data_IF_302514912763
#
_entry.id   IF_302514912763
#
_cell.length_a   1.000
_cell.length_b   1.000
_cell.length_c   1.000
_cell.angle_alpha   90.00
_cell.angle_beta   90.00
_cell.angle_gamma   90.00
#
_symmetry.space_group_name_H-M   'P 1'
#
loop_
_entity.id
_entity.type
_entity.pdbx_description
1 polymer ?
#
# COMPACT_ATOMS: atom_id res chain seq x y z
N UNK A 1 -11.46 20.37 17.75
CA UNK A 1 -11.58 19.55 18.71
C UNK A 1 -11.53 18.52 18.18
N UNK A 2 -10.44 17.04 17.84
CA UNK A 2 -9.90 16.10 16.93
C UNK A 2 -10.25 15.05 18.17
N UNK A 3 -11.33 14.19 17.95
CA UNK A 3 -11.25 13.31 19.06
C UNK A 3 -11.44 11.88 18.56
N UNK A 4 -11.36 10.80 19.25
CA UNK A 4 -11.61 9.48 18.83
C UNK A 4 -12.62 8.84 18.08
N UNK A 5 -14.00 9.39 18.26
CA UNK A 5 -14.66 9.27 17.43
C UNK A 5 -14.66 9.82 15.41
N UNK A 6 -14.25 11.04 15.60
CA UNK A 6 -13.29 10.88 14.31
C UNK A 6 -12.62 10.28 13.18
N UNK A 7 -11.07 9.86 14.49
CA UNK A 7 -10.51 8.92 13.99
C UNK A 7 -11.03 7.79 13.75
N UNK A 8 -11.99 7.44 14.47
CA UNK A 8 -12.89 6.10 14.21
C UNK A 8 -13.23 6.16 13.19
N UNK A 9 -13.84 7.25 12.30
CA UNK A 9 -14.66 7.78 11.63
C UNK A 9 -13.84 7.16 10.19
N UNK A 10 -12.47 7.69 10.14
CA UNK A 10 -11.11 7.35 9.43
C UNK A 10 -10.91 6.18 9.18
N UNK A 11 -10.86 5.44 10.51
CA UNK A 11 -10.29 4.27 10.30
C UNK A 11 -11.42 3.26 9.74
N UNK A 12 -13.02 3.83 9.94
CA UNK A 12 -13.79 2.83 9.46
C UNK A 12 -14.08 2.90 7.84
N UNK A 13 -13.73 4.41 7.12
CA UNK A 13 -13.57 4.51 5.94
C UNK A 13 -12.41 3.54 5.36
N UNK A 14 -11.19 3.92 5.88
CA UNK A 14 -10.57 3.14 5.24
C UNK A 14 -10.62 1.30 5.02
N UNK A 15 -11.22 0.95 6.29
CA UNK A 15 -11.46 -0.59 6.86
C UNK A 15 -12.29 -1.30 5.54
N UNK A 16 -13.62 -0.37 5.63
CA UNK A 16 -14.43 -0.18 4.16
C UNK A 16 -14.18 -0.66 2.61
N UNK A 17 -12.98 0.74 2.56
CA UNK A 17 -12.66 0.67 1.58
C UNK A 17 -11.56 -0.54 1.40
N UNK A 18 -10.43 -1.07 1.97
CA UNK A 18 -9.62 -2.05 1.69
C UNK A 18 -10.43 -3.77 1.67
N UNK A 19 -11.78 -3.81 2.81
CA UNK A 19 -12.33 -5.20 3.01
C UNK A 19 -13.68 -5.12 2.08
N UNK A 20 -14.20 -4.03 1.29
CA UNK A 20 -15.81 -4.37 0.66
C UNK A 20 -15.42 -3.92 -0.72
N UNK A 21 -16.29 -4.82 -1.50
CA UNK A 21 -16.09 -4.75 -2.85
C UNK A 21 -17.22 -3.04 -3.25
N UNK A 22 -17.88 -2.73 -2.22
CA UNK A 22 -18.43 -1.53 -2.56
C UNK A 22 -18.81 0.01 -2.43
N UNK A 23 -17.68 0.00 -1.19
CA UNK A 23 -17.03 1.39 -0.73
C UNK A 23 -15.96 1.15 -0.93
N UNK A 24 -15.75 2.86 -1.92
CA UNK A 24 -14.49 3.56 -2.29
C UNK A 24 -14.13 4.76 -1.81
N UNK A 25 -13.11 4.72 -0.73
CA UNK A 25 -12.71 5.99 -0.07
C UNK A 25 -12.92 7.52 -0.74
N UNK A 26 -12.03 7.03 -2.09
CA UNK A 26 -11.98 8.33 -2.69
C UNK A 26 -13.09 9.04 -3.49
N UNK A 27 -14.64 7.76 -3.64
CA UNK A 27 -15.89 8.43 -4.39
C UNK A 27 -16.84 9.08 -3.58
N UNK A 28 -16.34 8.47 -2.12
CA UNK A 28 -17.46 9.24 -0.72
C UNK A 28 -16.19 10.43 -0.27
N UNK A 29 -15.32 10.68 -0.48
CA UNK A 29 -14.39 11.26 0.17
C UNK A 29 -14.32 11.67 2.16
N UNK A 30 -14.31 9.62 2.03
CA UNK A 30 -13.84 9.24 3.19
C UNK A 30 -14.69 9.22 4.06
N UNK A 31 -15.84 9.75 3.76
CA UNK A 31 -17.18 9.79 4.63
C UNK A 31 -18.24 8.42 4.86
N UNK A 32 -19.02 8.11 6.14
CA UNK A 32 -19.55 7.03 6.72
C UNK A 32 -20.32 7.21 7.57
N UNK A 33 -21.08 6.76 7.50
CA UNK A 33 -22.48 6.32 8.10
C UNK A 33 -21.99 5.85 9.27
N UNK A 34 -21.94 6.55 10.46
CA UNK A 34 -21.66 5.81 11.89
C UNK A 34 -22.48 7.14 13.21
N UNK A 35 -23.65 6.55 13.97
CA UNK A 35 -24.01 7.28 15.00
C UNK A 35 -22.50 7.23 16.50
N UNK A 36 -22.45 8.55 16.54
CA UNK A 36 -21.53 8.88 18.32
C UNK A 36 -22.01 7.16 19.22
N UNK A 37 -23.52 7.22 19.03
CA UNK A 37 -23.92 6.10 20.21
C UNK A 37 -23.45 4.65 19.97
N UNK A 38 -23.56 4.36 19.11
CA UNK A 38 -22.44 2.92 18.31
C UNK A 38 -21.37 2.72 19.02
N UNK A 39 -20.40 4.45 18.65
CA UNK A 39 -18.54 4.06 19.09
C UNK A 39 -18.65 4.27 20.26
N UNK A 40 -19.41 4.83 21.03
CA UNK A 40 -19.47 4.69 22.77
C UNK A 40 -19.62 3.35 23.54
N UNK A 41 -20.48 2.42 22.25
CA UNK A 41 -20.43 1.22 23.13
C UNK A 41 -19.54 0.46 22.39
N UNK A 42 -18.55 0.86 22.00
CA UNK A 42 -17.36 -0.04 21.48
C UNK A 42 -16.35 0.03 22.93
N UNK A 43 -16.02 -1.50 23.06
CA UNK A 43 -14.84 -1.79 24.19
C UNK A 43 -13.30 -1.21 23.40
N UNK A 44 -12.69 -0.89 22.31
CA UNK A 44 -11.92 -0.94 21.50
C UNK A 44 -12.14 1.11 21.61
N UNK A 45 -12.65 1.90 22.18
CA UNK A 45 -12.75 3.21 21.93
C UNK A 45 -11.84 4.00 22.51
N UNK A 46 -11.03 3.32 23.50
CA UNK A 46 -9.79 4.00 24.08
C UNK A 46 -8.61 4.11 23.11
N UNK A 47 -8.08 2.65 22.42
CA UNK A 47 -7.28 2.60 21.11
C UNK A 47 -7.59 4.14 19.98
N UNK A 48 -8.75 4.83 19.73
CA UNK A 48 -9.68 5.92 18.85
C UNK A 48 -8.63 7.41 19.67
N UNK A 49 -8.85 6.98 21.09
CA UNK A 49 -9.01 8.37 21.65
C UNK A 49 -7.43 8.70 22.00
N UNK A 50 -6.32 7.26 22.25
CA UNK A 50 -5.07 7.67 22.26
C UNK A 50 -4.53 8.04 20.52
N UNK A 51 -4.84 7.33 19.59
CA UNK A 51 -4.47 8.31 18.63
C UNK A 51 -4.54 9.41 18.25
N UNK A 52 -6.00 10.13 18.48
CA UNK A 52 -6.51 11.47 18.36
C UNK A 52 -5.76 12.08 19.33
N UNK A 53 -5.44 11.70 20.30
CA UNK A 53 -3.98 12.48 21.06
C UNK A 53 -2.32 12.71 20.16
N UNK A 54 -2.29 11.78 19.45
CA UNK A 54 -1.04 11.39 18.79
C UNK A 54 -0.61 12.06 17.34
N UNK A 55 -2.21 11.94 16.96
CA UNK A 55 -2.11 12.18 15.41
C UNK A 55 -3.24 12.59 14.88
N UNK A 56 -3.13 13.64 13.87
CA UNK A 56 -3.76 14.76 13.48
C UNK A 56 -4.62 13.86 12.24
N UNK A 57 -5.47 14.42 11.38
CA UNK A 57 -6.06 13.68 10.63
C UNK A 57 -6.03 12.86 9.17
N UNK A 58 -5.10 13.43 8.68
CA UNK A 58 -3.98 13.06 7.42
C UNK A 58 -2.72 12.22 8.15
N UNK A 59 -2.32 12.04 9.35
CA UNK A 59 -1.38 11.29 10.30
C UNK A 59 -2.21 10.17 10.33
N UNK A 60 -3.56 9.97 11.02
CA UNK A 60 -4.25 9.08 11.10
C UNK A 60 -4.72 8.19 10.14
N UNK A 61 -5.24 9.20 8.70
CA UNK A 61 -5.31 8.06 7.68
C UNK A 61 -4.11 7.09 7.08
N UNK A 62 -2.61 7.80 7.06
CA UNK A 62 -1.58 7.32 6.86
C UNK A 62 -1.46 6.20 7.35
N UNK A 63 -1.58 5.99 9.02
CA UNK A 63 -1.00 5.10 10.00
C UNK A 63 -2.65 4.51 9.50
N UNK A 64 -3.52 4.09 9.19
CA UNK A 64 -4.39 3.27 8.80
C UNK A 64 -4.42 2.75 7.75
N UNK A 65 -3.96 3.22 6.47
CA UNK A 65 -3.39 2.92 5.70
C UNK A 65 -2.26 2.16 5.15
N UNK A 66 -1.52 2.32 6.03
CA UNK A 66 -0.30 1.31 6.13
C UNK A 66 -0.28 0.18 6.64
N UNK A 67 -1.47 0.40 7.87
CA UNK A 67 -1.61 -1.06 8.15
C UNK A 67 -2.24 -1.56 7.77
N UNK A 68 -3.66 -1.45 7.16
CA UNK A 68 -4.34 -2.41 6.32
C UNK A 68 -3.76 -2.95 4.93
N UNK A 69 -2.18 -1.68 4.17
CA UNK A 69 -1.71 -2.77 3.32
C UNK A 69 -0.78 -4.14 3.40
N UNK A 70 -0.49 -3.79 4.84
CA UNK A 70 0.47 -5.23 5.63
C UNK A 70 -0.78 -6.55 5.72
N UNK A 71 -1.98 -6.19 6.24
CA UNK A 71 -3.05 -7.13 6.70
C UNK A 71 -4.66 -6.41 6.38
N UNK A 72 -4.88 -7.15 5.37
CA UNK A 72 -7.12 -6.82 5.60
C UNK A 72 -7.76 -7.15 6.66
N UNK A 73 -6.45 -8.15 7.20
CA UNK A 73 -7.50 -8.27 9.06
C UNK A 73 -6.69 -7.88 9.66
N UNK A 74 -6.56 -7.11 9.51
CA UNK A 74 -5.61 -5.96 10.52
C UNK A 74 -6.68 -5.59 11.62
N UNK A 75 -7.15 -6.56 12.60
CA UNK A 75 -8.04 -6.15 13.43
C UNK A 75 -7.38 -5.31 14.75
N UNK A 76 -8.05 -4.36 15.51
CA UNK A 76 -7.73 -3.18 16.51
C UNK A 76 -6.88 -3.88 17.25
N UNK A 77 -7.15 -4.53 17.57
CA UNK A 77 -6.23 -5.17 18.51
C UNK A 77 -4.97 -5.68 18.31
N UNK A 78 -4.62 -5.86 16.80
CA UNK A 78 -3.30 -5.58 16.31
C UNK A 78 -2.47 -4.65 16.05
N UNK A 79 -3.09 -3.84 15.77
CA UNK A 79 -3.03 -2.24 15.36
C UNK A 79 -2.64 -1.27 17.00
N UNK A 80 -3.22 -2.10 18.04
CA UNK A 80 -2.87 -1.43 19.40
C UNK A 80 -1.64 -2.24 19.51
N UNK A 81 -1.33 -3.11 19.62
CA UNK A 81 0.07 -3.84 19.63
C UNK A 81 1.44 -2.84 18.64
N UNK A 82 2.41 -3.12 19.05
CA UNK A 82 3.92 -2.52 18.29
C UNK A 82 3.71 -2.47 16.93
N UNK A 83 3.06 -4.11 16.18
CA UNK A 83 3.64 -4.04 14.63
C UNK A 83 2.80 -2.81 14.23
N UNK A 84 1.66 -2.55 14.58
CA UNK A 84 1.20 -1.44 14.13
C UNK A 84 1.85 -0.02 13.62
N UNK A 85 2.23 -0.02 14.88
CA UNK A 85 3.14 1.66 15.17
C UNK A 85 4.40 1.15 13.92
N UNK A 86 5.13 0.14 14.33
CA UNK A 86 6.42 -0.48 12.95
C UNK A 86 5.89 -0.14 11.68
N UNK A 87 4.90 -0.83 11.24
CA UNK A 87 4.22 -0.58 10.22
C UNK A 87 4.08 1.23 9.80
N UNK A 88 3.32 1.72 10.33
CA UNK A 88 3.28 2.93 10.01
C UNK A 88 4.47 3.90 10.01
N UNK A 89 5.57 4.24 10.94
CA UNK A 89 7.14 4.18 10.85
C UNK A 89 8.22 3.93 9.76
N UNK A 90 7.57 2.51 9.36
CA UNK A 90 8.05 1.61 7.98
C UNK A 90 7.76 2.60 6.67
N UNK A 91 6.57 2.60 6.53
CA UNK A 91 5.69 3.51 6.01
C UNK A 91 6.02 4.77 5.66
N UNK A 92 5.78 5.59 6.49
CA UNK A 92 6.10 6.98 6.83
C UNK A 92 7.60 7.37 6.10
N UNK A 93 8.42 6.76 6.82
CA UNK A 93 9.69 6.71 6.56
C UNK A 93 10.19 6.19 5.42
N UNK A 94 9.58 5.70 4.32
CA UNK A 94 9.73 5.50 2.84
C UNK A 94 9.17 6.73 2.07
N UNK A 95 8.16 7.56 2.65
CA UNK A 95 7.49 8.39 2.40
C UNK A 95 8.03 10.04 2.28
N UNK A 96 8.83 10.51 3.53
CA UNK A 96 9.46 10.99 3.54
C UNK A 96 10.79 10.85 2.82
N UNK A 97 11.04 10.39 2.31
CA UNK A 97 12.22 10.04 1.39
C UNK A 97 12.14 9.42 0.43
N UNK A 98 11.32 9.45 -0.44
CA UNK A 98 10.09 8.59 -1.70
C UNK A 98 11.17 8.50 -3.00
N UNK A 99 11.94 9.80 -3.40
CA UNK A 99 12.59 9.47 -3.80
C UNK A 99 14.03 8.79 -4.14
N UNK A 100 14.34 8.82 -2.97
CA UNK A 100 15.99 8.42 -2.54
C UNK A 100 15.61 6.95 -2.38
N UNK A 101 14.12 6.80 -1.49
CA UNK A 101 14.24 5.15 -1.64
C UNK A 101 13.91 4.19 -2.97
N UNK A 102 12.97 4.98 -3.60
CA UNK A 102 12.51 4.78 -5.05
C UNK A 102 13.75 4.54 -5.97
N UNK A 103 14.54 5.40 -5.86
CA UNK A 103 15.90 5.16 -6.89
C UNK A 103 16.91 4.02 -6.38
N UNK A 104 17.29 3.76 -4.84
CA UNK A 104 17.87 2.83 -4.31
C UNK A 104 16.93 1.32 -4.67
N UNK A 105 15.88 1.35 -4.87
CA UNK A 105 15.07 0.34 -4.83
C UNK A 105 14.92 -0.09 -6.32
N UNK A 106 15.09 0.99 -7.16
CA UNK A 106 15.39 0.74 -8.82
C UNK A 106 16.33 -0.01 -8.97
N UNK A 107 17.63 0.20 -8.45
CA UNK A 107 18.97 -0.37 -8.48
C UNK A 107 19.34 -2.04 -7.73
N UNK A 108 18.61 -2.04 -7.25
CA UNK A 108 18.06 -3.58 -6.37
C UNK A 108 17.33 -4.11 -7.33
N UNK A 109 16.19 -3.67 -8.22
CA UNK A 109 15.43 -4.15 -9.27
C UNK A 109 16.88 -4.71 -10.41
N UNK A 110 17.56 -3.75 -10.71
CA UNK A 110 18.47 -3.36 -11.79
C UNK A 110 19.79 -5.04 -11.46
N UNK A 111 20.42 -4.61 -10.33
CA UNK A 111 21.49 -5.81 -9.79
C UNK A 111 20.35 -6.90 -9.91
N UNK A 112 19.54 -7.37 -9.51
CA UNK A 112 18.55 -8.68 -10.04
C UNK A 112 18.39 -9.32 -11.13
N UNK A 113 18.33 -7.80 -12.19
CA UNK A 113 18.18 -8.05 -13.62
C UNK A 113 19.32 -8.45 -14.04
N UNK A 114 20.40 -8.49 -13.57
CA UNK A 114 21.97 -8.23 -14.35
C UNK A 114 22.16 -10.17 -14.01
N UNK A 115 21.91 -10.32 -12.07
CA UNK A 115 22.28 -11.28 -11.67
C UNK A 115 21.69 -12.79 -12.16
N UNK A 116 19.68 -11.88 -12.69
CA UNK A 116 19.38 -12.97 -13.78
C UNK A 116 19.54 -13.02 -15.10
N UNK A 117 20.10 -12.27 -15.57
CA UNK A 117 20.48 -12.22 -17.34
C UNK A 117 19.09 -11.82 -18.00
N UNK A 118 18.36 -10.91 -17.04
CA UNK A 118 16.81 -10.78 -17.72
C UNK A 118 16.59 -9.68 -18.12
N UNK A 119 16.29 -9.43 -19.35
CA UNK A 119 15.74 -7.77 -19.79
C UNK A 119 14.55 -7.54 -18.71
N UNK A 120 14.47 -6.05 -18.95
CA UNK A 120 13.07 -5.16 -18.22
C UNK A 120 12.27 -5.51 -18.69
N UNK A 121 11.82 -5.96 -19.52
CA UNK A 121 10.32 -6.54 -20.14
C UNK A 121 10.57 -7.94 -18.96
N UNK A 122 11.13 -8.67 -19.19
CA UNK A 122 11.05 -10.06 -18.51
C UNK A 122 10.99 -10.04 -17.07
N UNK A 123 11.10 -8.63 -16.13
CA UNK A 123 10.73 -9.12 -14.95
C UNK A 123 9.09 -8.70 -15.01
N UNK A 124 8.31 -8.34 -15.93
CA UNK A 124 6.84 -8.05 -15.24
C UNK A 124 6.36 -9.35 -16.51
N UNK A 125 7.18 -10.00 -17.23
CA UNK A 125 6.55 -11.84 -18.23
C UNK A 125 5.91 -12.53 -17.11
N UNK A 126 5.10 -13.11 -17.54
CA UNK A 126 4.16 -14.40 -17.02
C UNK A 126 4.11 -15.43 -17.50
N UNK A 127 5.34 -16.19 -16.99
CA UNK A 127 6.00 -17.69 -17.37
C UNK A 127 4.98 -18.79 -17.03
N UNK A 128 3.97 -19.35 -17.64
CA UNK A 128 3.63 -20.82 -17.76
C UNK A 128 2.22 -20.72 -16.33
N UNK A 129 2.30 -18.76 -15.70
CA UNK A 129 0.98 -18.70 -15.17
C UNK A 129 1.59 -18.65 -13.31
N UNK A 130 3.48 -18.85 -13.36
CA UNK A 130 3.89 -18.45 -12.33
C UNK A 130 4.04 -16.99 -11.97
N UNK A 131 4.00 -16.93 -10.54
CA UNK A 131 4.65 -15.44 -10.57
C UNK A 131 5.47 -14.45 -11.31
N UNK A 132 5.10 -13.90 -11.70
CA UNK A 132 7.08 -12.56 -12.33
C UNK A 132 8.26 -12.50 -11.78
N UNK A 133 9.36 -12.13 -12.18
CA UNK A 133 10.34 -11.99 -11.14
C UNK A 133 10.16 -10.40 -10.56
N UNK A 134 9.49 -9.76 -10.92
CA UNK A 134 9.31 -8.11 -10.44
C UNK A 134 8.18 -8.65 -9.20
N UNK A 135 7.51 -9.38 -9.23
CA UNK A 135 6.08 -9.68 -8.04
C UNK A 135 7.24 -10.32 -7.17
N UNK A 136 8.12 -11.62 -7.54
CA UNK A 136 8.57 -12.12 -6.66
C UNK A 136 9.47 -11.31 -5.50
N UNK A 137 10.31 -10.15 -6.34
CA UNK A 137 11.08 -9.21 -5.73
C UNK A 137 9.92 -8.61 -4.45
N UNK A 138 9.00 -8.03 -4.88
CA UNK A 138 8.13 -7.74 -3.83
C UNK A 138 8.03 -8.37 -2.84
N UNK A 139 7.13 -9.89 -3.25
CA UNK A 139 7.20 -10.87 -1.72
C UNK A 139 8.50 -10.85 -1.16
N UNK A 140 9.38 -11.15 -1.87
CA UNK A 140 11.04 -11.47 -0.74
C UNK A 140 11.18 -9.92 -0.22
N UNK A 141 10.25 -8.68 -0.26
CA UNK A 141 10.27 -7.57 1.08
C UNK A 141 11.62 -6.68 0.39
N UNK A 142 12.18 -7.21 -0.55
CA UNK A 142 13.25 -6.19 -1.40
C UNK A 142 12.84 -4.94 -1.97
N UNK A 143 11.51 -4.83 -1.76
CA UNK A 143 10.88 -3.31 -2.92
C UNK A 143 9.88 -3.42 -1.93
N UNK A 144 9.33 -1.96 -1.59
CA UNK A 144 8.37 -1.73 -0.64
C UNK A 144 7.36 -1.28 -2.39
N UNK A 145 5.70 -1.60 -1.33
CA UNK A 145 4.41 -1.34 -2.35
C UNK A 145 4.69 -0.17 -3.00
N UNK A 146 5.13 1.03 -2.25
CA UNK A 146 5.09 2.79 -3.54
C UNK A 146 6.05 2.41 -4.76
N UNK A 147 7.07 1.65 -4.62
CA UNK A 147 7.79 1.62 -5.83
C UNK A 147 7.32 0.58 -6.89
N UNK A 148 6.89 -0.62 -6.08
CA UNK A 148 5.54 -1.23 -6.94
C UNK A 148 4.37 -0.21 -7.48
N UNK A 149 4.14 0.36 -6.84
CA UNK A 149 2.94 1.60 -7.17
C UNK A 149 3.06 2.53 -8.43
N UNK A 150 4.83 3.02 -8.18
CA UNK A 150 5.05 3.80 -9.17
C UNK A 150 4.97 2.85 -10.55
N UNK A 151 5.60 1.58 -10.89
CA UNK A 151 6.23 1.15 -11.64
C UNK A 151 4.67 0.48 -12.04
N UNK A 152 3.37 0.23 -11.47
CA UNK A 152 2.19 -0.26 -12.30
C UNK A 152 1.52 1.15 -12.45
N UNK A 153 1.51 2.24 -11.98
CA UNK A 153 1.00 3.64 -12.71
C UNK A 153 1.95 4.22 -14.34
N UNK A 154 3.17 3.85 -14.45
CA UNK A 154 3.61 3.82 -15.74
C UNK A 154 3.55 2.78 -16.95
N UNK A 155 3.14 1.27 -16.18
CA UNK A 155 2.89 -0.02 -17.23
C UNK A 155 2.06 -0.92 -16.92
N UNK A 156 1.29 -0.02 -16.20
CA UNK A 156 -0.71 -1.00 -16.40
C UNK A 156 -0.28 -2.55 -16.01
N UNK A 157 0.38 -3.26 -15.57
CA UNK A 157 0.50 -4.81 -15.89
C UNK A 157 -0.25 -5.34 -14.78
N UNK A 158 -0.81 -5.16 -13.70
CA UNK A 158 -1.43 -6.05 -12.93
C UNK A 158 -2.93 -6.11 -13.30
N UNK A 159 -3.46 -5.20 -14.76
CA UNK A 159 -4.79 -6.31 -15.38
C UNK A 159 -4.36 -7.63 -15.90
N UNK A 160 -2.86 -7.35 -16.78
CA UNK A 160 -2.39 -8.74 -17.15
C UNK A 160 -1.90 -9.75 -16.47
N UNK A 161 -1.28 -9.70 -15.08
CA UNK A 161 -1.02 -10.41 -14.20
C UNK A 161 -2.29 -11.05 -13.65
N UNK A 162 -3.42 -10.15 -13.28
CA UNK A 162 -4.90 -10.90 -13.26
C UNK A 162 -5.08 -11.82 -13.82
N UNK A 163 -5.11 -11.99 -15.40
CA UNK A 163 -5.50 -13.17 -16.37
C UNK A 163 -4.60 -14.10 -16.34
N UNK A 164 -3.02 -13.72 -16.21
CA UNK A 164 -2.20 -14.59 -16.60
C UNK A 164 -1.70 -15.60 -15.46
N UNK A 165 -1.54 -14.89 -14.42
CA UNK A 165 -0.69 -15.89 -12.96
C UNK A 165 -2.27 -16.63 -12.61
N UNK A 166 -1.98 -17.89 -12.60
CA UNK A 166 -2.46 -19.26 -12.28
C UNK A 166 -3.33 -19.80 -11.16
N UNK A 167 -1.92 -19.02 -10.16
CA UNK A 167 -1.80 -19.33 -8.67
C UNK A 167 -3.19 -17.93 -8.09
N UNK A 168 -3.89 -18.80 -7.04
CA UNK A 168 -5.39 -18.23 -6.71
C UNK A 168 -5.38 -17.36 -5.16
N UNK A 169 -4.36 -17.91 -4.53
CA UNK A 169 -4.49 -17.63 -3.12
C UNK A 169 -3.57 -16.58 -2.95
N UNK A 170 -2.22 -16.31 -3.01
CA UNK A 170 -1.27 -15.18 -3.40
C UNK A 170 -1.34 -13.54 -3.90
N UNK A 171 -1.42 -13.95 -5.24
CA UNK A 171 -1.37 -12.53 -5.96
C UNK A 171 -2.68 -11.80 -6.06
N UNK A 172 -3.77 -13.06 -5.48
CA UNK A 172 -5.60 -12.00 -5.77
C UNK A 172 -5.55 -10.90 -4.64
N UNK A 173 -4.90 -11.79 -3.48
CA UNK A 173 -4.65 -11.12 -2.13
C UNK A 173 -3.78 -9.73 -2.11
N UNK A 174 -2.57 -9.92 -3.01
CA UNK A 174 -2.10 -8.83 -2.90
C UNK A 174 -2.28 -8.16 -4.04
N UNK A 175 -3.04 -7.98 -5.43
CA UNK A 175 -3.29 -7.14 -6.09
C UNK A 175 -4.60 -6.83 -5.96
N UNK A 176 -5.44 -7.17 -4.97
CA UNK A 176 -6.86 -6.44 -4.28
C UNK A 176 -6.18 -5.26 -3.39
N UNK A 177 -4.91 -5.80 -2.41
CA UNK A 177 -4.66 -4.42 -1.71
C UNK A 177 -3.70 -3.39 -2.48
N UNK A 178 -2.95 -3.77 -3.22
CA UNK A 178 -1.98 -2.53 -4.19
C UNK A 178 -3.30 -1.66 -4.91
N UNK A 179 -4.11 -2.32 -5.41
CA UNK A 179 -5.66 -1.69 -6.05
C UNK A 179 -5.99 -0.58 -4.88
N UNK A 180 -5.88 -1.13 -3.65
CA UNK A 180 -7.12 -0.42 -3.39
C UNK A 180 -5.98 0.59 -2.37
N UNK A 181 -4.42 0.58 -2.44
CA UNK A 181 -3.35 1.19 -1.71
C UNK A 181 -3.51 2.67 -2.67
N UNK A 182 -2.95 1.83 -3.96
CA UNK A 182 -2.30 2.92 -5.00
C UNK A 182 -2.44 4.53 -5.07
N UNK A 183 -4.34 4.50 -4.62
CA UNK A 183 -5.02 6.18 -5.09
C UNK A 183 -4.26 7.11 -3.94
N UNK A 184 -4.57 6.35 -2.58
CA UNK A 184 -3.54 6.95 -1.64
C UNK A 184 -2.11 7.76 -1.88
N UNK A 185 -1.29 7.00 -2.72
CA UNK A 185 -0.12 7.40 -2.38
C UNK A 185 0.10 8.22 -3.62
N UNK A 186 1.15 9.58 -3.27
CA UNK A 186 1.07 11.15 -3.96
C UNK A 186 2.92 10.89 -3.88
N UNK A 187 3.02 11.37 -4.85
CA UNK A 187 4.60 11.55 -5.20
C UNK A 187 5.31 12.36 -6.73
N UNK A 188 5.94 12.81 -7.26
CA UNK A 188 6.28 13.49 -8.41
C UNK A 188 6.68 12.32 -9.65
N UNK A 189 5.45 12.39 -10.33
CA UNK A 189 5.55 11.57 -11.36
C UNK A 189 6.25 11.46 -12.64
N UNK A 190 6.82 12.82 -12.70
CA UNK A 190 8.09 13.20 -14.10
C UNK A 190 9.27 12.98 -13.21
N UNK A 191 9.46 12.78 -12.07
CA UNK A 191 10.77 12.87 -10.83
C UNK A 191 11.06 11.16 -11.08
N UNK A 192 10.19 10.48 -10.90
CA UNK A 192 10.10 9.15 -10.82
C UNK A 192 10.38 8.26 -12.18
N UNK A 193 9.76 8.74 -12.85
CA UNK A 193 9.81 8.19 -14.26
C UNK A 193 11.24 8.62 -15.24
N UNK A 194 11.62 9.56 -14.73
CA UNK A 194 13.06 9.92 -14.75
C UNK A 194 14.20 9.00 -14.52
N UNK A 195 13.63 9.07 -13.24
CA UNK A 195 14.39 7.77 -12.34
C UNK A 195 14.62 6.25 -12.77
N UNK A 196 13.56 5.88 -13.18
CA UNK A 196 13.00 4.36 -14.08
C UNK A 196 14.14 4.43 -15.38
N UNK A 197 14.11 5.55 -15.87
CA UNK A 197 14.70 5.58 -17.60
C UNK A 197 16.44 5.77 -16.97
N UNK A 198 16.71 6.55 -16.52
CA UNK A 198 18.26 6.70 -16.04
C UNK A 198 18.97 5.58 -15.71
N UNK A 199 18.14 4.30 -14.56
CA UNK A 199 18.24 2.92 -14.13
C UNK A 199 18.47 1.89 -14.82
N UNK A 200 17.49 2.33 -15.74
CA UNK A 200 17.13 1.15 -16.41
C UNK A 200 17.31 1.13 -17.58
N UNK A 201 17.92 2.06 -18.39
CA UNK A 201 18.21 2.68 -19.63
C UNK A 201 16.86 2.60 -20.79
N UNK A 202 15.98 2.51 -20.65
CA UNK A 202 14.83 2.14 -21.05
C UNK A 202 14.14 4.02 -22.10
N UNK A 203 14.73 3.51 -23.13
CA UNK A 203 13.90 4.32 -24.22
C UNK A 203 12.86 5.10 -24.11
#
# INVERSE_FOLDING_TARGET
>A
MYGGFEVFKIWLAVKLHFTTKTYDYFTYGGKVNCKLETFTKRNDRYFFHKLSKKYDADQALDFFVANFLVSDKAWIGNLAKQDGTDNYVSHRAYKDSFSYNFRSECRIISDSMDRNNCSFDDLFMVDRGQHPPFLKILLSKKINYQTFVVFEENLDFIKRWDKEIKETVVWPIHSKRIKKYMPFIRYNRTQMKLVMKEVFNVS
#
